data_IF_705647147839
#
_entry.id   IF_705647147839
#
_cell.length_a   1.000
_cell.length_b   1.000
_cell.length_c   1.000
_cell.angle_alpha   90.00
_cell.angle_beta   90.00
_cell.angle_gamma   90.00
#
_symmetry.space_group_name_H-M   'P 1'
#
loop_
_entity.id
_entity.type
_entity.pdbx_description
1 polymer ?
#
# COMPACT_ATOMS: atom_id res chain seq x y z
N UNK A 1 -13.40 8.40 21.45
CA UNK A 1 -12.78 9.17 20.16
C UNK A 1 -12.88 8.15 19.20
N UNK A 2 -14.20 8.68 18.53
CA UNK A 2 -14.68 7.66 17.15
C UNK A 2 -13.49 7.52 16.08
N UNK A 3 -11.96 8.13 16.41
CA UNK A 3 -11.15 7.33 15.38
C UNK A 3 -10.67 6.56 16.30
N UNK A 4 -10.10 6.16 17.21
CA UNK A 4 -10.34 5.00 18.21
C UNK A 4 -11.03 3.65 17.89
N UNK A 5 -12.21 4.18 18.32
CA UNK A 5 -13.11 2.97 17.94
C UNK A 5 -13.17 2.26 16.73
N UNK A 6 -12.96 3.34 15.53
CA UNK A 6 -12.92 3.37 14.29
C UNK A 6 -11.70 2.04 14.32
N UNK A 7 -10.19 2.58 14.68
CA UNK A 7 -9.61 1.35 14.88
C UNK A 7 -9.48 -0.16 15.18
N UNK A 8 -10.20 0.54 17.09
CA UNK A 8 -10.35 -0.76 17.20
C UNK A 8 -11.52 -1.77 16.67
N UNK A 9 -12.48 -1.55 15.68
CA UNK A 9 -13.49 -1.94 14.91
C UNK A 9 -12.92 -2.92 13.33
N UNK A 10 -11.41 -2.04 13.51
CA UNK A 10 -10.75 -2.40 11.74
C UNK A 10 -11.68 -2.09 11.05
N UNK A 11 -12.33 -0.81 10.99
CA UNK A 11 -13.33 -0.32 10.03
C UNK A 11 -12.53 -0.11 8.58
N UNK A 12 -11.10 0.24 8.40
CA UNK A 12 -10.67 0.13 7.38
C UNK A 12 -9.40 -1.35 7.31
N UNK A 13 -10.05 -2.35 7.91
CA UNK A 13 -9.13 -3.47 7.76
C UNK A 13 -7.97 -3.79 8.85
N UNK A 14 -7.67 -4.89 9.23
CA UNK A 14 -7.00 -5.48 10.06
C UNK A 14 -5.28 -5.25 9.89
N UNK A 15 -4.56 -3.88 10.37
CA UNK A 15 -3.10 -4.10 9.92
C UNK A 15 -2.75 -3.51 11.19
N UNK A 16 -1.37 -3.74 11.11
CA UNK A 16 -0.60 -3.67 12.23
C UNK A 16 -0.29 -1.90 12.51
N UNK A 17 -0.08 -1.30 12.08
CA UNK A 17 -0.18 0.14 12.01
C UNK A 17 -1.53 0.80 12.65
N UNK A 18 -2.76 -0.25 13.04
CA UNK A 18 -3.17 0.43 14.11
C UNK A 18 -3.32 0.38 15.35
N UNK A 19 -2.38 -0.37 15.73
CA UNK A 19 -1.43 -0.19 17.08
C UNK A 19 -1.14 1.21 17.08
N UNK A 20 -0.30 1.22 16.21
CA UNK A 20 0.38 2.93 16.33
C UNK A 20 0.11 4.12 17.25
N UNK A 21 -1.66 3.99 16.96
CA UNK A 21 -2.54 4.88 16.98
C UNK A 21 -3.28 4.54 18.62
N UNK A 22 -3.37 3.21 19.10
CA UNK A 22 -3.98 2.83 20.23
C UNK A 22 -2.98 2.96 21.28
N UNK A 23 -1.39 2.44 21.06
CA UNK A 23 -0.53 2.59 22.01
C UNK A 23 0.01 3.65 21.90
N UNK A 24 -0.52 5.28 21.24
CA UNK A 24 0.00 6.36 21.64
C UNK A 24 -0.87 6.90 21.83
N UNK A 25 -2.49 7.02 21.81
CA UNK A 25 -4.02 7.10 22.74
C UNK A 25 -3.53 7.20 24.65
N UNK A 26 -3.13 5.74 24.08
CA UNK A 26 -2.85 5.10 26.06
C UNK A 26 -1.99 5.95 26.59
N UNK A 27 -0.52 6.02 25.92
CA UNK A 27 0.30 6.88 26.50
C UNK A 27 -0.05 8.57 27.04
N UNK A 28 -0.30 8.55 26.00
CA UNK A 28 -0.89 10.42 25.87
C UNK A 28 -2.05 10.24 26.99
N UNK A 29 -2.70 9.41 27.03
CA UNK A 29 -3.51 9.69 28.55
C UNK A 29 -3.18 9.76 29.87
N UNK A 30 -2.41 8.57 29.94
CA UNK A 30 -1.24 8.50 31.31
C UNK A 30 -0.61 9.54 31.55
N UNK A 31 0.10 9.89 30.50
CA UNK A 31 1.13 11.16 30.48
C UNK A 31 0.63 12.62 30.52
N UNK A 32 -0.55 12.76 30.38
CA UNK A 32 -1.39 14.28 29.88
C UNK A 32 -0.73 14.82 28.79
N UNK A 33 -0.38 14.22 27.53
CA UNK A 33 0.26 14.77 26.82
C UNK A 33 -0.53 15.12 25.27
N UNK A 34 -0.61 15.41 24.30
CA UNK A 34 -0.91 15.07 23.27
C UNK A 34 -0.78 14.33 21.97
N UNK A 35 -1.29 13.33 21.81
CA UNK A 35 -0.59 12.55 20.80
C UNK A 35 -1.14 12.86 19.31
N UNK A 36 -0.21 12.24 18.12
CA UNK A 36 -0.18 12.75 16.82
C UNK A 36 0.21 11.39 15.86
N UNK A 37 -1.02 10.65 14.76
CA UNK A 37 -0.45 10.17 13.89
C UNK A 37 0.02 10.66 12.75
N UNK A 38 1.12 10.77 11.87
CA UNK A 38 1.84 11.60 10.85
C UNK A 38 1.36 10.52 9.82
N UNK A 39 0.49 11.39 8.61
CA UNK A 39 0.64 10.51 7.33
C UNK A 39 0.48 8.96 7.20
N UNK A 40 -0.65 8.51 8.15
CA UNK A 40 -1.11 6.78 8.00
C UNK A 40 -1.53 6.46 6.90
N UNK A 41 -1.54 5.28 6.81
CA UNK A 41 -1.59 4.50 5.35
C UNK A 41 -2.93 4.80 4.52
N UNK A 42 -3.88 5.37 5.44
CA UNK A 42 -5.54 5.94 4.89
C UNK A 42 -5.29 7.51 4.38
N UNK A 43 -4.11 7.95 4.50
CA UNK A 43 -3.98 9.14 4.01
C UNK A 43 -4.52 9.47 2.78
N UNK A 44 -5.52 10.58 2.53
CA UNK A 44 -6.61 10.57 1.37
C UNK A 44 -6.62 11.88 0.55
N UNK A 45 -5.53 12.18 0.00
CA UNK A 45 -5.53 13.36 -0.86
C UNK A 45 -5.44 13.18 -2.23
N UNK A 46 -6.29 12.18 -2.62
CA UNK A 46 -6.39 11.62 -4.37
C UNK A 46 -7.71 12.43 -4.95
N UNK A 47 -7.09 13.31 -5.60
CA UNK A 47 -8.26 13.90 -6.51
C UNK A 47 -8.98 13.08 -6.93
N UNK A 48 -10.50 13.47 -7.36
CA UNK A 48 -11.89 13.03 -7.54
C UNK A 48 -12.03 11.94 -9.03
N UNK A 49 -11.07 12.72 -9.67
CA UNK A 49 -11.01 12.01 -11.12
C UNK A 49 -9.97 11.12 -11.17
N UNK A 50 -9.28 11.13 -10.10
CA UNK A 50 -8.25 9.55 -9.90
C UNK A 50 -9.03 8.28 -9.81
N UNK A 51 -10.45 9.16 -8.58
CA UNK A 51 -10.92 7.72 -8.52
C UNK A 51 -11.80 7.31 -9.66
N UNK A 52 -12.18 7.27 -10.15
CA UNK A 52 -13.09 7.27 -11.52
C UNK A 52 -12.07 5.61 -12.15
N UNK A 53 -13.51 4.75 -12.05
CA UNK A 53 -13.11 3.45 -13.07
C UNK A 53 -13.84 3.41 -14.20
N UNK A 54 -13.70 2.32 -14.89
CA UNK A 54 -14.97 2.13 -15.90
C UNK A 54 -16.27 1.69 -15.35
N UNK A 55 -16.55 1.24 -14.21
CA UNK A 55 -17.81 1.06 -13.52
C UNK A 55 -18.43 2.51 -12.44
N UNK A 56 -19.17 2.60 -12.32
CA UNK A 56 -19.51 3.88 -12.11
C UNK A 56 -19.96 3.57 -10.56
N UNK A 57 -19.88 2.68 -9.93
CA UNK A 57 -20.11 1.90 -8.56
C UNK A 57 -19.01 1.68 -8.03
N UNK A 58 -17.72 1.69 -8.69
CA UNK A 58 -16.44 0.88 -8.14
C UNK A 58 -15.73 2.41 -8.28
N UNK A 59 -14.81 2.38 -7.11
CA UNK A 59 -14.02 4.05 -7.17
C UNK A 59 -12.47 3.22 -6.49
N UNK A 60 -11.86 3.88 -6.92
CA UNK A 60 -10.51 3.74 -6.36
C UNK A 60 -10.50 4.04 -4.99
N UNK A 61 -9.44 3.49 -4.31
CA UNK A 61 -9.08 4.37 -3.10
C UNK A 61 -7.40 4.59 -2.92
N UNK A 62 -7.21 5.69 -1.85
CA UNK A 62 -5.79 6.11 -1.60
C UNK A 62 -5.73 5.56 0.05
N UNK A 63 -4.87 4.12 -0.38
CA UNK A 63 -4.25 3.35 0.28
C UNK A 63 -2.12 3.16 -0.20
N UNK A 64 -1.63 3.75 0.90
CA UNK A 64 -0.11 3.47 0.44
C UNK A 64 0.86 3.88 1.63
N UNK A 65 1.65 3.36 1.39
CA UNK A 65 3.01 4.02 2.36
C UNK A 65 3.13 5.62 2.66
N UNK A 66 2.18 6.22 2.92
CA UNK A 66 2.14 7.61 2.95
C UNK A 66 3.34 8.42 3.79
N UNK A 67 3.61 8.04 5.02
CA UNK A 67 4.35 8.46 5.88
C UNK A 67 5.66 8.12 5.17
N UNK A 68 6.71 6.94 4.38
CA UNK A 68 7.75 6.88 4.09
C UNK A 68 7.66 7.62 2.47
N UNK A 69 6.38 7.57 2.07
CA UNK A 69 6.68 8.27 0.26
C UNK A 69 6.91 9.88 0.76
N UNK A 70 6.07 10.76 1.42
CA UNK A 70 5.60 12.02 2.01
C UNK A 70 7.16 12.28 2.33
N UNK A 71 8.08 11.76 3.27
CA UNK A 71 9.13 11.70 4.05
C UNK A 71 10.76 11.82 3.00
N UNK A 72 10.30 10.91 2.24
CA UNK A 72 11.21 10.80 0.93
C UNK A 72 11.11 11.73 -0.10
N UNK A 73 9.87 12.27 -0.16
CA UNK A 73 9.33 13.14 -1.28
C UNK A 73 9.71 14.72 -0.67
N UNK A 74 9.52 14.82 0.09
CA UNK A 74 10.14 15.91 1.41
C UNK A 74 11.78 16.45 1.51
N UNK A 75 12.50 15.23 1.62
CA UNK A 75 13.77 14.66 1.57
C UNK A 75 14.35 15.57 0.04
N UNK A 76 13.79 15.15 -1.15
CA UNK A 76 14.34 15.09 -2.14
C UNK A 76 13.83 16.61 -2.77
N UNK A 77 13.36 17.06 -2.18
CA UNK A 77 12.95 18.15 -2.26
C UNK A 77 13.92 19.72 -1.18
N UNK A 78 14.76 18.83 -0.21
CA UNK A 78 15.14 19.73 0.26
C UNK A 78 16.49 19.26 -0.40
N UNK A 79 16.74 18.19 -1.34
CA UNK A 79 18.17 18.37 -1.74
C UNK A 79 18.11 18.67 -3.45
N UNK A 80 16.77 19.19 -3.33
CA UNK A 80 16.81 19.84 -4.67
C UNK A 80 16.56 21.40 -4.28
N UNK A 81 16.96 21.64 -3.31
CA UNK A 81 17.07 23.27 -2.34
C UNK A 81 15.51 24.25 -2.76
N UNK A 82 14.64 23.47 -3.12
CA UNK A 82 13.30 23.40 -3.06
C UNK A 82 12.23 22.99 -1.64
N UNK A 83 10.85 23.39 -1.44
CA UNK A 83 10.09 23.21 -0.41
C UNK A 83 9.43 21.80 -1.52
N UNK A 84 8.47 21.30 -0.40
CA UNK A 84 8.23 19.45 -1.32
C UNK A 84 6.31 20.60 -2.12
N UNK A 85 5.97 21.66 -1.38
CA UNK A 85 4.84 22.57 -2.02
C UNK A 85 5.21 22.89 -3.51
N UNK A 86 6.54 22.92 -3.78
CA UNK A 86 6.93 23.66 -5.08
C UNK A 86 7.61 22.79 -5.80
N UNK A 87 7.24 21.40 -6.15
CA UNK A 87 7.59 20.50 -6.82
C UNK A 87 6.91 19.10 -6.86
N UNK A 88 7.28 18.42 -8.08
CA UNK A 88 6.41 17.54 -8.42
C UNK A 88 6.89 15.97 -8.69
N UNK A 89 6.58 14.85 -7.82
CA UNK A 89 7.24 13.35 -8.10
C UNK A 89 6.85 12.62 -8.45
N UNK A 90 7.23 11.37 -8.82
CA UNK A 90 6.94 9.99 -8.87
C UNK A 90 7.26 9.82 -7.86
N UNK A 91 6.92 9.02 -6.65
CA UNK A 91 7.31 8.21 -5.60
C UNK A 91 7.09 6.55 -5.50
N UNK A 92 8.12 6.01 -5.45
CA UNK A 92 7.52 4.41 -5.39
C UNK A 92 8.41 4.36 -3.95
N UNK A 93 7.27 3.57 -3.67
CA UNK A 93 7.61 2.94 -2.16
C UNK A 93 7.76 1.52 -2.66
N UNK A 94 8.91 0.63 -2.17
CA UNK A 94 9.30 -0.94 -2.88
C UNK A 94 9.60 -1.32 -1.45
N UNK A 95 8.79 -2.27 -1.25
CA UNK A 95 8.72 -3.39 0.05
C UNK A 95 8.02 -4.57 0.02
N UNK A 96 7.21 -5.21 1.00
CA UNK A 96 6.26 -6.60 0.87
C UNK A 96 4.88 -5.96 -0.10
N UNK A 97 4.67 -4.84 -0.06
CA UNK A 97 3.42 -4.22 -1.22
C UNK A 97 4.49 -2.80 -1.81
N UNK A 98 3.85 -2.85 -2.92
CA UNK A 98 4.78 -1.52 -3.88
C UNK A 98 3.19 -0.36 -3.56
N UNK A 99 3.98 0.90 -3.88
CA UNK A 99 2.76 1.66 -3.90
C UNK A 99 3.42 2.96 -4.73
N UNK A 100 2.92 3.06 -5.57
CA UNK A 100 3.63 4.23 -6.78
C UNK A 100 2.56 5.69 -6.52
N UNK A 101 3.01 6.59 -6.05
CA UNK A 101 2.22 7.96 -5.84
C UNK A 101 2.79 9.03 -6.77
N UNK A 102 1.82 9.83 -7.53
CA UNK A 102 1.98 11.16 -8.01
C UNK A 102 2.03 11.76 -6.97
N UNK A 103 2.52 12.30 -6.72
CA UNK A 103 2.95 13.87 -6.23
C UNK A 103 3.08 15.24 -6.43
N UNK A 104 1.85 15.96 -6.27
CA UNK A 104 1.93 17.27 -6.57
C UNK A 104 1.79 18.51 -5.73
N UNK A 105 2.74 19.12 -5.69
CA UNK A 105 2.97 20.34 -4.99
C UNK A 105 2.84 20.23 -3.76
N UNK A 106 3.11 18.92 -2.83
CA UNK A 106 2.69 18.45 -1.11
C UNK A 106 1.94 17.77 -1.12
N UNK A 107 1.12 17.11 -2.18
CA UNK A 107 -0.38 15.97 -2.30
C UNK A 107 0.53 15.25 -2.68
N UNK A 108 -0.46 13.74 -2.30
CA UNK A 108 -0.52 12.89 -2.89
C UNK A 108 -1.86 12.53 -4.19
N UNK A 109 -2.11 13.05 -5.48
CA UNK A 109 -3.05 13.14 -6.27
C UNK A 109 -3.43 11.75 -6.69
N UNK A 110 -2.97 10.88 -6.90
CA UNK A 110 -2.94 9.70 -7.21
C UNK A 110 -1.94 8.70 -6.87
N UNK A 111 -2.31 7.35 -6.49
CA UNK A 111 -1.84 6.32 -6.08
C UNK A 111 -2.53 5.13 -6.16
N UNK A 112 -2.00 3.96 -6.39
CA UNK A 112 -2.34 2.41 -6.73
C UNK A 112 -2.72 2.57 -5.32
N UNK A 113 -3.63 1.51 -5.42
CA UNK A 113 -4.07 0.63 -3.63
C UNK A 113 -3.35 -0.21 -3.49
N UNK A 114 -2.16 -0.22 -2.77
CA UNK A 114 -0.87 -1.11 -2.58
C UNK A 114 -1.39 -1.94 -1.38
N UNK A 115 -2.01 -2.19 -0.45
CA UNK A 115 -2.77 -3.63 0.55
C UNK A 115 -3.63 -4.68 -0.08
N UNK A 116 -4.77 -3.99 -1.50
CA UNK A 116 -5.69 -4.67 -1.86
C UNK A 116 -5.24 -5.23 -3.49
N UNK A 117 -3.74 -4.59 -3.73
CA UNK A 117 -2.94 -5.42 -4.99
C UNK A 117 -3.20 -4.84 -5.87
N UNK A 118 -3.84 -3.67 -5.69
CA UNK A 118 -3.62 -2.73 -7.08
C UNK A 118 -1.97 -2.67 -8.14
N UNK A 119 -1.75 -2.06 -8.91
CA UNK A 119 -0.54 -1.74 -9.47
C UNK A 119 0.54 -2.82 -9.83
N UNK A 120 1.35 -2.62 -9.78
CA UNK A 120 2.98 -3.56 -9.96
C UNK A 120 2.12 -4.71 -8.89
N UNK A 121 3.00 -6.26 -9.34
CA UNK A 121 3.07 -7.41 -8.41
C UNK A 121 3.90 -6.64 -7.16
N UNK A 122 3.87 -7.24 -6.21
CA UNK A 122 5.10 -7.08 -5.00
C UNK A 122 5.73 -8.36 -4.93
N UNK A 123 6.65 -8.20 -3.53
CA UNK A 123 6.64 -9.39 -2.91
C UNK A 123 6.08 -10.43 -2.36
N UNK A 124 4.87 -10.00 -1.86
CA UNK A 124 3.88 -11.03 -1.10
C UNK A 124 2.52 -10.58 -2.04
N UNK A 125 2.08 -9.79 -3.18
CA UNK A 125 0.97 -9.18 -3.27
C UNK A 125 0.95 -9.55 -5.04
N UNK A 126 -0.27 -9.82 -5.89
CA UNK A 126 -0.21 -10.23 -6.89
C UNK A 126 -0.32 -9.52 -7.72
N UNK A 127 -0.48 -7.97 -7.45
CA UNK A 127 -0.75 -6.73 -8.07
C UNK A 127 -1.97 -6.97 -9.34
N UNK A 128 -2.19 -5.98 -10.23
CA UNK A 128 -3.06 -5.87 -10.85
C UNK A 128 -3.62 -7.05 -11.45
N UNK A 129 -4.52 -7.80 -12.07
CA UNK A 129 -4.63 -8.82 -12.56
C UNK A 129 -5.38 -8.65 -14.03
N UNK A 130 -5.86 -9.63 -14.72
CA UNK A 130 -6.90 -9.90 -15.86
C UNK A 130 -8.17 -9.97 -15.18
N UNK A 131 -9.09 -9.18 -15.26
CA UNK A 131 -10.49 -8.86 -14.60
C UNK A 131 -11.23 -10.24 -14.93
N UNK A 132 -11.79 -10.45 -15.84
CA UNK A 132 -12.07 -11.70 -16.78
C UNK A 132 -11.94 -12.80 -15.86
N UNK A 133 -10.29 -13.30 -15.82
CA UNK A 133 -9.46 -14.35 -15.24
C UNK A 133 -9.92 -14.64 -13.84
N UNK A 134 -9.97 -13.26 -13.03
CA UNK A 134 -10.26 -12.80 -12.07
C UNK A 134 -11.58 -13.44 -11.53
N UNK A 135 -12.37 -13.47 -12.38
CA UNK A 135 -13.91 -13.49 -11.94
C UNK A 135 -14.01 -15.20 -12.19
N UNK A 136 -13.52 -15.37 -13.59
CA UNK A 136 -13.59 -17.30 -13.90
C UNK A 136 -12.73 -17.77 -12.44
N UNK A 137 -11.81 -17.43 -11.82
CA UNK A 137 -11.09 -18.15 -10.94
C UNK A 137 -12.19 -18.10 -9.21
N UNK A 138 -13.08 -16.74 -9.30
CA UNK A 138 -13.63 -16.86 -8.20
C UNK A 138 -14.97 -17.59 -8.09
N UNK A 139 -15.33 -17.92 -9.25
CA UNK A 139 -16.72 -18.69 -9.35
C UNK A 139 -16.81 -20.06 -9.82
N UNK A 140 -15.08 -20.65 -9.75
CA UNK A 140 -14.81 -21.73 -10.07
C UNK A 140 -15.17 -23.20 -8.97
N UNK A 141 -15.38 -22.25 -8.04
CA UNK A 141 -15.62 -23.01 -7.03
C UNK A 141 -14.64 -23.63 -6.24
N UNK A 142 -13.06 -23.65 -6.81
CA UNK A 142 -11.72 -23.97 -6.53
C UNK A 142 -11.35 -23.86 -4.94
N UNK A 143 -11.61 -22.89 -4.93
CA UNK A 143 -11.17 -21.59 -3.94
C UNK A 143 -12.33 -21.05 -3.31
N UNK A 144 -12.09 -20.85 -1.81
CA UNK A 144 -12.84 -19.62 -0.81
C UNK A 144 -12.42 -18.09 -1.20
N UNK A 145 -13.13 -17.61 -0.91
CA UNK A 145 -13.34 -16.00 -0.62
C UNK A 145 -11.89 -16.14 0.31
N UNK A 146 -11.71 -16.36 1.07
CA UNK A 146 -10.82 -15.97 2.06
C UNK A 146 -9.28 -16.54 1.27
N UNK A 147 -9.62 -17.94 1.23
CA UNK A 147 -8.18 -18.23 -0.08
C UNK A 147 -8.06 -17.38 -1.12
N UNK A 148 -8.89 -16.65 -1.93
CA UNK A 148 -8.52 -15.75 -3.52
C UNK A 148 -8.35 -14.68 -2.52
N UNK A 149 -8.49 -13.57 -1.62
CA UNK A 149 -7.97 -12.43 -0.60
C UNK A 149 -6.71 -12.86 -0.07
N UNK A 150 -6.21 -14.32 0.30
CA UNK A 150 -4.77 -14.54 0.60
C UNK A 150 -4.06 -14.92 -0.70
N UNK A 151 -4.27 -15.07 -1.86
CA UNK A 151 -3.65 -15.34 -2.75
C UNK A 151 -3.74 -13.52 -3.59
N UNK A 152 -4.47 -13.02 -3.48
CA UNK A 152 -4.56 -11.70 -3.74
C UNK A 152 -3.49 -10.74 -3.10
N UNK A 153 -3.43 -10.72 -1.56
CA UNK A 153 -2.51 -10.20 -0.23
C UNK A 153 -1.72 -11.17 0.70
N UNK A 154 -0.48 -11.19 0.48
CA UNK A 154 -0.08 -12.29 1.62
C UNK A 154 0.54 -13.55 0.72
N UNK A 155 -0.01 -14.25 -0.31
CA UNK A 155 0.12 -15.26 -1.15
C UNK A 155 0.45 -15.59 -2.52
N UNK A 156 0.68 -13.64 -2.92
CA UNK A 156 0.65 -13.20 -4.36
C UNK A 156 2.09 -12.63 -4.17
N UNK A 157 2.05 -12.73 -6.16
CA UNK A 157 3.45 -11.68 -6.27
C UNK A 157 4.63 -12.72 -6.40
N UNK A 158 5.56 -11.81 -5.38
CA UNK A 158 7.17 -13.19 -6.11
C UNK A 158 6.89 -14.35 -5.23
N UNK A 159 6.48 -14.51 -4.01
CA UNK A 159 6.46 -15.90 -3.01
C UNK A 159 5.23 -16.99 -3.60
N UNK A 160 4.63 -16.73 -4.14
CA UNK A 160 3.71 -17.13 -5.40
C UNK A 160 4.54 -17.42 -7.07
N UNK A 161 6.04 -17.14 -7.57
CA UNK A 161 6.73 -17.64 -7.68
C UNK A 161 7.59 -18.70 -7.51
N UNK A 162 8.06 -18.29 -6.86
CA UNK A 162 9.65 -18.14 -6.46
C UNK A 162 9.55 -19.34 -5.24
N UNK A 163 8.34 -18.91 -4.25
CA UNK A 163 8.17 -19.38 -2.80
C UNK A 163 9.28 -19.00 -1.73
N UNK A 164 9.46 -17.55 -1.58
CA UNK A 164 10.19 -16.31 -0.98
C UNK A 164 9.91 -14.88 -0.97
N UNK A 165 9.75 -14.05 -0.29
CA UNK A 165 9.33 -12.90 -0.32
C UNK A 165 11.05 -12.01 0.11
N UNK A 166 12.19 -12.66 0.16
CA UNK A 166 13.28 -12.28 0.79
C UNK A 166 13.81 -11.80 -1.00
N UNK A 167 13.56 -10.82 -1.27
CA UNK A 167 14.34 -10.06 -2.14
C UNK A 167 15.95 -9.77 -2.71
N UNK A 168 16.59 -10.42 -1.63
CA UNK A 168 18.30 -10.97 -1.38
C UNK A 168 18.27 -12.09 -2.32
N UNK A 169 17.76 -12.98 -1.68
CA UNK A 169 17.69 -14.11 -1.78
C UNK A 169 17.34 -14.13 -3.30
N UNK A 170 16.57 -13.60 -3.87
CA UNK A 170 15.77 -13.72 -5.07
C UNK A 170 16.80 -13.05 -6.26
N UNK A 171 17.67 -12.18 -5.87
CA UNK A 171 18.44 -11.70 -6.79
C UNK A 171 19.58 -12.67 -6.73
N UNK A 172 20.05 -13.57 -5.60
CA UNK A 172 21.28 -14.28 -5.29
C UNK A 172 20.91 -15.12 -6.73
N UNK A 173 19.68 -15.81 -6.85
CA UNK A 173 19.25 -16.86 -7.56
C UNK A 173 19.47 -16.40 -9.18
N UNK A 174 18.64 -15.61 -9.20
CA UNK A 174 18.90 -14.35 -10.43
C UNK A 174 20.10 -14.23 -11.26
N UNK A 175 20.86 -14.21 -10.35
CA UNK A 175 23.25 -14.02 -10.59
C UNK A 175 23.27 -15.63 -10.57
N UNK A 176 22.87 -16.42 -10.00
CA UNK A 176 23.57 -18.19 -9.86
C UNK A 176 22.59 -18.47 -11.29
N UNK A 177 21.78 -17.91 -12.26
CA UNK A 177 20.88 -18.58 -13.47
C UNK A 177 19.89 -19.09 -13.17
N UNK A 178 19.36 -18.79 -12.24
CA UNK A 178 17.85 -19.21 -11.64
C UNK A 178 16.94 -18.28 -12.57
N UNK A 179 16.88 -18.95 -13.99
CA UNK A 179 15.52 -18.48 -14.94
C UNK A 179 14.33 -18.19 -14.64
N UNK A 180 13.31 -18.65 -13.37
CA UNK A 180 12.58 -17.91 -12.95
C UNK A 180 12.62 -16.83 -12.10
N UNK A 181 13.88 -16.45 -11.15
CA UNK A 181 14.13 -15.71 -10.60
C UNK A 181 14.79 -13.93 -11.36
N UNK A 182 15.39 -14.47 -12.57
CA UNK A 182 15.61 -13.42 -13.79
C UNK A 182 14.24 -12.75 -14.36
#
# INVERSE_FOLDING_TARGET
>A
DRMIEDLEAEVQGEHASNLGALIANSLAAELHLPAYIVDPVVVDEMEDIARITGLPFIKRRSILHALNQKRVARQAARDLGRRYEEVNFIVVHMGGGISVGAHWQGKVIDVNNALNGEGPFAPERAGSLPSCDLVELCFSSQYSKAEIKKMLAGKGGVVAHLGTNDMIEVEKRAKAGDKKAE
#
